data_IF_300655754794
#
_entry.id   IF_300655754794
#
_cell.length_a   1.000
_cell.length_b   1.000
_cell.length_c   1.000
_cell.angle_alpha   90.00
_cell.angle_beta   90.00
_cell.angle_gamma   90.00
#
_symmetry.space_group_name_H-M   'P 1'
#
loop_
_entity.id
_entity.type
_entity.pdbx_description
1 polymer ?
#
# COMPACT_ATOMS: atom_id res chain seq x y z
N UNK A 1 22.18 9.96 -11.27
CA UNK A 1 21.31 8.58 -12.29
C UNK A 1 20.72 9.06 -13.24
N UNK A 2 19.99 10.35 -13.39
CA UNK A 2 19.71 10.87 -14.21
C UNK A 2 20.64 11.99 -15.24
N UNK A 3 21.70 12.64 -14.78
CA UNK A 3 22.87 12.78 -15.49
C UNK A 3 23.79 11.92 -16.02
N UNK A 4 23.47 10.63 -15.54
CA UNK A 4 24.33 9.78 -16.26
C UNK A 4 23.75 8.92 -16.94
N UNK A 5 22.27 9.09 -17.17
CA UNK A 5 21.87 8.26 -18.72
C UNK A 5 21.27 7.27 -18.05
N UNK A 6 21.14 6.90 -16.85
CA UNK A 6 20.88 5.44 -16.29
C UNK A 6 19.86 5.26 -15.90
N UNK A 7 18.94 4.16 -16.74
CA UNK A 7 17.82 3.59 -16.43
C UNK A 7 17.78 3.06 -15.08
N UNK A 8 16.56 3.66 -14.05
CA UNK A 8 16.15 3.39 -12.92
C UNK A 8 14.79 2.90 -12.65
N UNK A 9 14.58 1.09 -12.23
CA UNK A 9 13.41 1.29 -11.69
C UNK A 9 13.47 0.59 -10.15
N UNK A 10 12.28 1.47 -9.75
CA UNK A 10 12.24 0.99 -8.27
C UNK A 10 11.01 0.34 -7.32
N UNK A 11 11.51 -0.64 -6.59
CA UNK A 11 10.01 -1.58 -6.51
C UNK A 11 9.65 -1.17 -5.00
N UNK A 12 9.81 -0.16 -4.84
CA UNK A 12 9.56 0.58 -3.01
C UNK A 12 9.71 2.27 -3.06
N UNK A 13 10.04 2.55 -3.96
CA UNK A 13 10.17 4.09 -4.09
C UNK A 13 8.23 4.90 -4.27
N UNK A 14 7.67 5.03 -3.57
CA UNK A 14 6.14 5.12 -4.00
C UNK A 14 5.39 6.78 -3.91
N UNK A 15 6.88 7.62 -3.33
CA UNK A 15 6.53 8.96 -2.89
C UNK A 15 6.14 9.89 -4.61
N UNK A 16 5.12 10.46 -4.05
CA UNK A 16 4.16 11.29 -5.09
C UNK A 16 4.93 12.42 -5.84
N UNK A 17 6.14 12.96 -5.62
CA UNK A 17 7.11 13.96 -6.80
C UNK A 17 7.23 13.05 -7.62
N UNK A 18 7.55 11.42 -7.51
CA UNK A 18 8.32 11.03 -8.19
C UNK A 18 7.73 11.02 -10.08
N UNK A 19 6.67 10.98 -9.78
CA UNK A 19 5.80 10.74 -11.46
C UNK A 19 5.68 12.74 -11.74
N UNK A 20 6.19 13.41 -11.29
CA UNK A 20 6.80 14.71 -11.86
C UNK A 20 8.25 15.32 -12.25
N UNK A 21 9.21 14.41 -11.60
CA UNK A 21 10.56 14.62 -11.50
C UNK A 21 10.85 15.02 -13.47
N UNK A 22 11.39 15.92 -13.44
CA UNK A 22 12.63 15.43 -14.72
C UNK A 22 13.38 15.04 -15.38
N UNK A 23 13.03 13.55 -15.43
CA UNK A 23 14.25 12.40 -15.21
C UNK A 23 14.42 11.71 -17.01
N UNK A 24 14.00 12.15 -17.79
CA UNK A 24 13.97 11.87 -19.67
C UNK A 24 13.33 10.37 -19.56
N UNK A 25 12.46 9.81 -19.03
CA UNK A 25 11.74 8.99 -19.31
C UNK A 25 13.13 7.59 -19.11
N UNK A 26 13.60 7.94 -17.56
CA UNK A 26 14.68 7.27 -16.97
C UNK A 26 14.47 6.76 -15.56
N UNK A 27 13.12 7.29 -14.97
CA UNK A 27 12.63 6.75 -14.17
C UNK A 27 11.84 6.44 -13.98
N UNK A 28 11.22 4.59 -13.49
CA UNK A 28 10.08 3.80 -13.69
C UNK A 28 10.02 3.13 -12.00
N UNK A 29 8.67 2.50 -11.85
CA UNK A 29 8.48 2.29 -10.54
C UNK A 29 7.55 0.92 -10.78
N UNK A 30 7.43 0.05 -10.40
CA UNK A 30 7.08 -1.05 -10.25
C UNK A 30 5.85 -1.52 -8.96
N UNK A 31 5.93 -0.07 -7.74
CA UNK A 31 4.89 0.02 -7.06
C UNK A 31 4.40 1.40 -7.29
N UNK A 32 2.64 1.03 -6.69
CA UNK A 32 2.14 2.49 -7.09
C UNK A 32 2.56 3.72 -6.23
N UNK A 33 2.48 5.10 -6.85
CA UNK A 33 2.02 6.02 -5.62
C UNK A 33 1.50 6.46 -4.67
N UNK A 34 2.31 6.75 -3.52
CA UNK A 34 1.24 7.09 -2.33
C UNK A 34 -0.34 7.67 -2.48
N UNK A 35 0.01 8.25 -3.18
CA UNK A 35 -2.01 9.01 -3.65
C UNK A 35 -3.02 8.12 -4.16
N UNK A 36 -2.04 6.81 -4.80
CA UNK A 36 -3.55 5.45 -5.51
C UNK A 36 -3.37 4.92 -3.86
N UNK A 37 -2.44 4.40 -2.74
CA UNK A 37 -2.89 4.03 -2.13
C UNK A 37 -3.62 4.77 -0.54
N UNK A 38 -3.54 6.24 -0.82
CA UNK A 38 -4.44 7.25 0.13
C UNK A 38 -6.03 7.15 -0.54
N UNK A 39 -5.94 7.18 -2.07
CA UNK A 39 -7.47 6.99 -2.50
C UNK A 39 -7.78 5.67 -2.49
N UNK A 40 -7.15 4.68 -2.42
CA UNK A 40 -8.10 3.36 -2.27
C UNK A 40 -8.00 3.27 -0.57
N UNK A 41 -7.88 3.72 0.25
CA UNK A 41 -8.12 3.78 1.52
C UNK A 41 -9.37 4.82 1.86
N UNK A 42 -9.43 6.06 1.42
CA UNK A 42 -10.23 7.18 1.57
C UNK A 42 -11.96 6.46 0.75
N UNK A 43 -11.25 5.91 -0.33
CA UNK A 43 -12.72 5.32 -0.94
C UNK A 43 -13.32 3.99 -0.64
N UNK A 44 -12.79 3.53 0.17
CA UNK A 44 -12.93 2.03 1.22
C UNK A 44 -13.79 2.51 2.13
N UNK A 45 -13.15 3.33 3.22
CA UNK A 45 -13.73 4.05 4.35
C UNK A 45 -15.66 4.74 3.49
N UNK A 46 -15.09 5.13 2.14
CA UNK A 46 -16.66 6.08 2.32
C UNK A 46 -17.46 4.78 2.03
N UNK A 47 -16.92 3.77 0.78
CA UNK A 47 -17.76 2.69 0.45
C UNK A 47 -18.52 2.02 1.93
N UNK A 48 -17.71 1.62 2.84
CA UNK A 48 -18.28 1.48 4.40
C UNK A 48 -19.26 2.19 5.02
N UNK A 49 -19.34 3.46 4.49
CA UNK A 49 -20.45 4.77 5.07
C UNK A 49 -19.61 4.97 6.24
N UNK A 50 -18.23 5.10 6.28
CA UNK A 50 -17.43 5.68 7.34
C UNK A 50 -16.89 6.92 6.94
N UNK A 51 -17.70 7.69 7.40
CA UNK A 51 -18.00 9.76 6.52
C UNK A 51 -17.06 10.45 7.84
N UNK A 52 -17.09 9.79 8.99
CA UNK A 52 -16.40 11.11 9.92
C UNK A 52 -15.29 9.78 10.71
N UNK A 53 -13.86 10.49 10.38
CA UNK A 53 -12.54 9.91 11.00
C UNK A 53 -11.88 10.88 12.35
N UNK A 54 -11.12 9.90 12.76
CA UNK A 54 -10.06 10.92 13.38
C UNK A 54 -8.61 10.18 12.88
N UNK A 55 -7.30 11.31 12.20
CA UNK A 55 -6.39 10.75 11.77
C UNK A 55 -4.95 10.74 12.91
N UNK A 56 -4.37 9.79 12.76
CA UNK A 56 -3.21 10.05 13.73
C UNK A 56 -2.10 9.72 12.30
N UNK A 57 -0.76 10.01 12.78
CA UNK A 57 -0.04 9.80 11.50
C UNK A 57 1.39 10.31 12.08
N UNK A 58 2.41 9.81 11.96
CA UNK A 58 3.67 10.21 11.89
C UNK A 58 4.80 11.21 11.72
N UNK A 59 5.49 11.57 12.10
CA UNK A 59 6.54 12.86 11.80
C UNK A 59 7.39 12.62 10.51
N UNK A 60 7.23 11.46 9.93
CA UNK A 60 8.29 10.82 8.97
C UNK A 60 7.63 11.46 7.81
N UNK A 61 8.67 12.07 6.37
CA UNK A 61 7.54 12.08 5.57
C UNK A 61 6.87 11.51 4.66
N UNK A 62 6.85 9.85 4.76
CA UNK A 62 6.37 9.30 4.31
C UNK A 62 4.79 9.12 5.15
N UNK A 63 4.89 9.11 5.78
CA UNK A 63 3.27 9.21 6.73
C UNK A 63 2.98 10.76 6.25
N UNK A 64 3.68 11.98 6.72
CA UNK A 64 2.80 12.75 6.12
C UNK A 64 2.41 12.92 4.99
N UNK A 65 3.23 12.66 4.29
CA UNK A 65 2.25 12.96 2.55
C UNK A 65 1.40 11.90 2.63
N UNK A 66 0.89 10.78 2.95
CA UNK A 66 -0.08 9.45 3.10
C UNK A 66 -1.11 10.39 3.62
N UNK A 67 -1.08 11.02 4.81
CA UNK A 67 -1.64 11.78 5.61
C UNK A 67 -2.47 12.63 4.89
N UNK A 68 -1.80 13.79 4.25
CA UNK A 68 -1.86 14.89 3.16
C UNK A 68 -2.50 14.64 2.32
N UNK A 69 -1.85 13.73 0.58
CA UNK A 69 -3.20 13.27 0.17
C UNK A 69 -4.51 12.52 0.84
N UNK A 70 -4.53 11.54 1.71
CA UNK A 70 -5.65 10.99 2.44
C UNK A 70 -6.75 12.10 2.44
N UNK A 71 -6.09 13.08 3.51
CA UNK A 71 -7.33 14.43 3.69
C UNK A 71 -7.38 15.04 2.57
N UNK A 72 -7.02 14.98 1.57
CA UNK A 72 -7.50 16.01 0.09
C UNK A 72 -8.66 14.74 -0.56
N UNK A 73 -8.45 14.33 -0.87
CA UNK A 73 -9.14 12.98 -1.29
C UNK A 73 -10.29 12.95 -0.62
N UNK A 74 -9.89 12.22 1.01
CA UNK A 74 -11.27 11.96 2.10
C UNK A 74 -12.25 13.19 1.94
N UNK A 75 -12.08 14.61 1.80
CA UNK A 75 -12.21 15.86 2.37
C UNK A 75 -13.29 16.59 0.85
N UNK A 76 -12.48 15.85 -0.04
CA UNK A 76 -13.12 16.36 -1.69
C UNK A 76 -14.62 15.54 -1.91
N UNK A 77 -14.63 14.17 -1.20
CA UNK A 77 -15.44 13.40 -1.08
C UNK A 77 -16.53 13.40 -0.39
N UNK A 78 -16.91 15.02 0.54
CA UNK A 78 -17.51 14.73 1.47
C UNK A 78 -17.00 13.98 3.21
N UNK A 79 -15.81 13.37 3.36
CA UNK A 79 -15.51 13.04 4.61
C UNK A 79 -15.27 14.22 5.50
N UNK A 80 -15.65 14.09 6.75
CA UNK A 80 -14.88 14.51 7.92
C UNK A 80 -14.09 14.31 8.42
N UNK A 81 -13.12 15.10 8.79
CA UNK A 81 -12.38 15.19 9.66
C UNK A 81 -12.44 15.51 11.01
N UNK A 82 -12.61 14.95 12.08
CA UNK A 82 -12.98 15.28 13.20
C UNK A 82 -11.98 16.23 13.83
N UNK A 83 -10.94 15.26 13.83
CA UNK A 83 -9.31 15.65 14.30
C UNK A 83 -8.19 14.77 13.77
N UNK A 84 -6.90 15.47 13.69
CA UNK A 84 -5.75 15.41 12.81
C UNK A 84 -5.01 15.32 14.16
N UNK A 85 -3.69 15.16 14.22
CA UNK A 85 -2.61 15.22 14.72
C UNK A 85 -0.90 14.21 14.30
N UNK A 86 -0.03 14.76 15.07
CA UNK A 86 1.58 13.31 15.06
C UNK A 86 1.08 12.96 16.16
N UNK A 87 1.37 11.61 16.06
CA UNK A 87 1.31 10.71 17.06
C UNK A 87 2.85 10.43 17.40
N UNK A 88 3.26 11.35 18.56
CA UNK A 88 4.69 11.21 18.96
C UNK A 88 4.65 11.14 20.52
N UNK A 89 5.55 10.63 21.46
CA UNK A 89 5.69 10.44 22.67
C UNK A 89 5.25 11.73 23.58
N UNK A 90 5.09 13.01 23.04
CA UNK A 90 5.30 14.35 23.36
C UNK A 90 3.38 14.22 23.38
N UNK A 91 2.95 13.85 22.53
CA UNK A 91 1.57 13.26 21.94
C UNK A 91 0.47 12.88 23.95
N UNK A 92 1.62 11.65 23.86
CA UNK A 92 1.21 10.24 24.56
C UNK A 92 1.04 10.93 26.24
N UNK A 93 2.35 11.87 26.31
CA UNK A 93 1.71 12.45 27.65
C UNK A 93 1.21 13.78 28.09
N UNK A 94 0.29 14.48 27.03
CA UNK A 94 -0.46 15.03 26.99
C UNK A 94 -1.63 14.56 27.30
N UNK A 95 -2.14 14.97 28.36
CA UNK A 95 -3.85 14.56 29.23
C UNK A 95 -4.57 15.17 28.31
N UNK A 96 -4.29 16.43 28.03
CA UNK A 96 -5.38 16.93 27.10
C UNK A 96 -5.56 16.54 25.99
N UNK A 97 -4.13 16.19 25.40
CA UNK A 97 -4.94 15.07 23.69
C UNK A 97 -5.91 14.08 23.67
N UNK A 98 -5.34 13.21 25.18
CA UNK A 98 -5.64 12.17 25.36
C UNK A 98 -7.48 12.60 25.33
N UNK A 99 -7.92 13.52 26.53
CA UNK A 99 -9.19 13.77 26.94
C UNK A 99 -10.01 14.39 25.94
N UNK A 100 -9.27 15.81 24.50
CA UNK A 100 -9.80 15.88 23.75
C UNK A 100 -9.83 14.77 22.56
N UNK A 101 -9.18 13.84 22.43
CA UNK A 101 -9.37 12.63 21.65
C UNK A 101 -10.46 11.45 21.73
N UNK A 102 -10.51 11.01 22.99
CA UNK A 102 -11.38 10.16 24.05
C UNK A 102 -12.87 10.97 23.50
N UNK A 103 -12.77 12.40 24.03
CA UNK A 103 -14.32 13.40 24.26
C UNK A 103 -14.87 13.43 22.79
N UNK A 104 -13.64 13.60 21.80
CA UNK A 104 -14.31 13.63 20.39
C UNK A 104 -14.98 12.39 19.73
N UNK A 105 -14.43 11.12 20.30
CA UNK A 105 -14.57 9.86 19.74
C UNK A 105 -15.88 9.50 20.19
N UNK A 106 -16.57 9.54 21.31
CA UNK A 106 -17.32 9.82 22.24
C UNK A 106 -18.46 10.16 21.94
N UNK A 107 -18.81 11.74 21.30
CA UNK A 107 -19.52 12.37 20.62
C UNK A 107 -19.88 12.05 19.45
N UNK A 108 -18.76 11.53 18.96
CA UNK A 108 -19.27 11.38 17.10
C UNK A 108 -19.75 10.16 16.81
N UNK A 109 -20.57 9.18 17.83
CA UNK A 109 -20.93 8.12 17.90
C UNK A 109 -20.02 6.66 17.38
N UNK A 110 -18.65 6.61 17.74
CA UNK A 110 -17.53 6.13 17.17
C UNK A 110 -16.88 5.86 15.97
N UNK A 111 -16.66 7.00 15.54
CA UNK A 111 -15.90 7.73 14.20
C UNK A 111 -14.81 6.88 13.74
N UNK A 112 -14.58 6.14 12.43
CA UNK A 112 -13.05 5.83 11.96
C UNK A 112 -12.01 6.11 12.82
N UNK A 113 -10.78 5.24 13.22
CA UNK A 113 -9.84 5.74 13.32
C UNK A 113 -8.85 4.97 12.24
N UNK A 114 -8.04 6.50 11.47
CA UNK A 114 -7.08 6.22 9.89
C UNK A 114 -5.29 6.16 11.08
N UNK A 115 -4.77 5.41 11.01
CA UNK A 115 -3.05 5.54 11.79
C UNK A 115 -2.03 5.62 10.56
N UNK A 116 -1.33 6.13 10.10
CA UNK A 116 -0.16 6.57 8.86
C UNK A 116 1.25 6.33 9.94
N UNK A 117 1.47 4.69 10.38
CA UNK A 117 2.78 4.92 11.10
C UNK A 117 3.31 3.57 10.42
N UNK A 118 4.79 3.68 10.73
CA UNK A 118 5.65 2.71 10.58
C UNK A 118 5.36 1.81 11.38
N UNK A 119 5.39 0.52 11.07
CA UNK A 119 5.40 -0.46 11.96
C UNK A 119 6.98 -1.10 12.52
N UNK A 120 7.74 -0.40 12.71
CA UNK A 120 9.13 -0.55 13.77
C UNK A 120 8.85 -0.57 15.28
N UNK A 121 9.71 -1.04 16.41
CA UNK A 121 10.11 -1.59 17.36
C UNK A 121 9.37 -0.22 18.03
N UNK A 122 10.12 1.27 17.53
CA UNK A 122 9.57 2.73 18.27
C UNK A 122 8.39 2.59 18.59
N UNK A 123 7.52 2.79 16.74
CA UNK A 123 6.13 3.15 16.98
C UNK A 123 5.40 1.75 17.35
N UNK A 124 5.45 0.68 17.51
CA UNK A 124 4.59 -0.31 18.37
C UNK A 124 4.93 0.43 20.08
N UNK A 125 5.88 0.36 20.34
CA UNK A 125 5.94 0.72 21.66
C UNK A 125 5.18 2.31 22.15
N UNK A 126 5.32 2.58 20.93
CA UNK A 126 4.26 4.36 21.01
C UNK A 126 2.28 4.04 20.84
N UNK A 127 2.17 3.04 19.89
CA UNK A 127 1.12 2.41 19.68
C UNK A 127 0.99 1.67 21.18
N UNK A 128 1.27 0.88 21.84
CA UNK A 128 0.87 0.17 22.99
C UNK A 128 0.83 1.20 23.98
N UNK A 129 1.40 2.44 24.41
CA UNK A 129 1.42 3.24 25.24
C UNK A 129 -0.16 3.77 24.67
N UNK A 130 -0.21 4.59 23.81
CA UNK A 130 -1.39 4.95 22.83
C UNK A 130 -2.66 3.89 23.42
N UNK A 131 -2.83 2.79 23.45
CA UNK A 131 -3.71 1.86 23.51
C UNK A 131 -4.05 1.70 24.92
N UNK A 132 -3.44 1.53 25.65
CA UNK A 132 -3.33 1.54 27.27
C UNK A 132 -3.48 2.71 27.67
N UNK A 133 -2.81 3.66 27.36
CA UNK A 133 -3.49 5.41 27.93
C UNK A 133 -5.07 5.36 27.53
N UNK A 134 -5.35 5.39 26.46
CA UNK A 134 -6.87 5.45 26.48
C UNK A 134 -7.70 4.50 26.96
N UNK A 135 -7.42 3.47 26.74
CA UNK A 135 -8.12 2.27 27.48
C UNK A 135 -8.55 2.76 28.99
N UNK A 136 -7.29 2.86 29.81
CA UNK A 136 -7.51 3.42 31.10
C UNK A 136 -8.53 4.86 31.20
N UNK A 137 -8.44 5.53 30.27
CA UNK A 137 -9.65 6.96 30.69
C UNK A 137 -11.11 6.12 30.26
N UNK A 138 -10.86 5.36 28.70
CA UNK A 138 -12.14 4.66 28.94
C UNK A 138 -13.21 3.42 30.20
N UNK A 139 -12.09 3.16 30.96
CA UNK A 139 -12.39 2.50 32.35
C UNK A 139 -12.90 4.03 33.24
N UNK A 140 -12.12 4.81 33.50
CA UNK A 140 -12.82 5.81 34.25
C UNK A 140 -13.74 6.44 34.07
N UNK A 141 -14.42 6.49 32.56
CA UNK A 141 -15.40 7.07 32.04
C UNK A 141 -16.51 5.90 32.23
N UNK A 142 -16.51 4.24 32.42
CA UNK A 142 -17.17 3.44 32.42
C UNK A 142 -17.65 3.16 31.33
N UNK A 143 -16.84 3.13 30.33
CA UNK A 143 -17.60 3.38 28.44
C UNK A 143 -16.77 1.85 28.48
N UNK A 144 -17.07 1.45 27.05
CA UNK A 144 -16.54 0.26 26.35
C UNK A 144 -16.47 0.90 24.92
N UNK A 145 -15.40 0.82 24.18
CA UNK A 145 -15.25 1.17 22.96
C UNK A 145 -15.43 2.50 22.22
N UNK A 146 -14.85 3.15 21.83
CA UNK A 146 -14.35 4.29 20.66
C UNK A 146 -14.61 4.68 19.54
N UNK A 147 -14.57 2.74 19.13
CA UNK A 147 -14.13 3.28 18.00
C UNK A 147 -14.37 1.71 17.35
N UNK A 148 -15.12 1.96 16.33
CA UNK A 148 -15.88 0.59 15.23
C UNK A 148 -14.86 -0.28 14.53
N UNK A 149 -13.77 0.65 13.81
CA UNK A 149 -13.14 0.75 12.92
C UNK A 149 -11.73 1.43 12.84
N UNK A 150 -10.47 0.65 12.55
CA UNK A 150 -9.14 1.22 12.45
C UNK A 150 -8.76 0.93 11.10
N UNK A 151 -8.11 1.47 10.91
CA UNK A 151 -7.35 1.45 9.37
C UNK A 151 -5.87 1.75 9.67
N UNK A 152 -4.66 0.91 9.09
CA UNK A 152 -3.57 1.45 8.45
C UNK A 152 -2.79 1.09 7.57
N UNK A 153 -1.87 1.92 7.49
CA UNK A 153 -1.05 1.77 5.68
C UNK A 153 0.08 0.76 5.76
N UNK A 154 0.17 0.31 4.57
CA UNK A 154 1.41 -0.78 4.58
C UNK A 154 2.39 -1.16 5.37
N UNK A 155 2.92 0.00 5.67
CA UNK A 155 4.05 0.15 6.32
C UNK A 155 4.07 -0.14 7.85
N UNK A 156 2.68 -0.37 8.37
CA UNK A 156 2.04 -1.04 9.14
C UNK A 156 2.05 -2.49 9.32
N UNK A 157 2.28 -3.21 7.90
CA UNK A 157 1.79 -4.51 7.69
C UNK A 157 3.22 -5.34 8.30
N UNK A 158 3.46 -5.55 9.31
CA UNK A 158 4.96 -6.20 9.82
C UNK A 158 4.33 -6.93 10.60
N UNK A 159 5.22 -8.07 11.66
CA UNK A 159 4.89 -9.22 12.74
C UNK A 159 4.82 -8.23 14.13
N UNK A 160 5.51 -7.28 14.16
CA UNK A 160 5.39 -6.19 15.42
C UNK A 160 4.33 -5.57 15.81
N UNK A 161 3.49 -5.08 14.60
CA UNK A 161 2.59 -4.39 14.66
C UNK A 161 1.11 -5.71 14.80
N UNK A 162 1.07 -7.15 14.35
CA UNK A 162 0.73 -8.29 14.17
C UNK A 162 0.41 -8.66 15.49
N UNK A 163 1.53 -8.75 16.19
CA UNK A 163 1.53 -8.98 17.56
C UNK A 163 0.92 -8.15 18.69
N UNK A 164 1.13 -7.00 18.37
CA UNK A 164 0.07 -6.02 19.03
C UNK A 164 -0.99 -6.20 18.89
N UNK A 165 -1.18 -6.40 18.03
CA UNK A 165 -3.08 -6.25 17.51
C UNK A 165 -3.63 -7.44 18.18
N UNK A 166 -2.50 -8.73 17.77
CA UNK A 166 -3.21 -10.07 18.66
C UNK A 166 -2.69 -9.90 20.40
N UNK A 167 -2.04 -9.07 20.63
CA UNK A 167 -2.13 -8.97 22.34
C UNK A 167 -3.81 -8.44 22.57
N UNK A 168 -4.38 -7.49 22.25
CA UNK A 168 -5.67 -6.96 21.87
C UNK A 168 -6.72 -7.75 21.79
N UNK A 169 -6.95 -9.32 21.66
CA UNK A 169 -8.02 -9.88 21.04
C UNK A 169 -8.90 -9.72 22.24
N UNK A 170 -8.88 -9.66 23.16
CA UNK A 170 -10.12 -10.00 24.06
C UNK A 170 -10.97 -8.51 24.01
N UNK A 171 -10.17 -7.34 23.50
CA UNK A 171 -11.10 -6.33 23.41
C UNK A 171 -11.33 -6.25 21.83
N UNK A 172 -11.00 -7.04 21.16
CA UNK A 172 -11.08 -6.67 19.72
C UNK A 172 -10.98 -6.60 18.72
N UNK A 173 -9.90 -5.86 18.87
CA UNK A 173 -8.96 -5.04 18.21
C UNK A 173 -8.22 -5.56 16.88
N UNK A 174 -8.38 -6.80 16.88
CA UNK A 174 -8.12 -7.85 15.86
C UNK A 174 -9.36 -7.83 14.44
N UNK A 175 -10.64 -7.65 14.92
CA UNK A 175 -11.67 -7.83 14.25
C UNK A 175 -11.89 -6.09 13.68
N UNK A 176 -11.35 -5.49 14.44
CA UNK A 176 -11.76 -4.02 14.11
C UNK A 176 -10.10 -3.13 13.20
N UNK A 177 -9.12 -4.27 13.24
CA UNK A 177 -7.66 -3.27 12.28
C UNK A 177 -7.97 -3.70 11.09
N UNK A 178 -8.20 -2.89 9.98
CA UNK A 178 -7.22 -3.09 9.10
C UNK A 178 -6.39 -2.71 8.28
N UNK A 179 -5.08 -3.15 8.04
CA UNK A 179 -4.39 -3.10 7.31
C UNK A 179 -3.97 -2.56 5.58
N UNK A 180 -4.48 -1.35 4.78
CA UNK A 180 -4.53 -1.33 3.76
C UNK A 180 -3.28 -1.50 3.06
N UNK A 181 -3.01 -2.22 2.12
CA UNK A 181 -1.37 -2.82 1.27
C UNK A 181 -1.60 -3.25 -0.03
N UNK A 182 -0.44 -2.64 -0.33
CA UNK A 182 -0.24 -3.26 -2.03
C UNK A 182 -0.60 -4.84 -2.16
N UNK A 183 -1.70 -5.47 -2.85
CA UNK A 183 -2.03 -7.08 -2.95
C UNK A 183 -1.23 -7.68 -3.87
N UNK A 184 -0.54 -9.03 -3.55
CA UNK A 184 -0.29 -9.95 -4.25
C UNK A 184 -1.26 -11.05 -4.09
N UNK A 185 -1.97 -11.43 -5.42
CA UNK A 185 -3.02 -12.44 -5.23
C UNK A 185 -3.12 -13.49 -4.96
N UNK A 186 -2.39 -13.85 -3.63
CA UNK A 186 -1.82 -15.28 -3.26
C UNK A 186 -2.80 -16.50 -3.81
N UNK A 187 -4.02 -16.45 -4.03
CA UNK A 187 -4.51 -17.51 -5.24
C UNK A 187 -4.83 -17.50 -6.63
N UNK A 188 -3.70 -16.66 -7.02
CA UNK A 188 -3.76 -16.61 -8.73
C UNK A 188 -2.54 -18.02 -8.71
N UNK A 189 -2.79 -18.24 -10.07
CA UNK A 189 -1.67 -19.44 -10.33
C UNK A 189 -0.32 -19.29 -10.87
N UNK A 190 0.01 -17.00 -10.73
CA UNK A 190 1.08 -16.86 -11.17
C UNK A 190 1.54 -16.36 -9.47
N UNK A 191 0.61 -15.90 -8.28
CA UNK A 191 1.48 -15.97 -7.21
C UNK A 191 2.29 -17.61 -7.10
N UNK A 192 1.34 -18.84 -7.67
CA UNK A 192 1.64 -20.28 -7.04
C UNK A 192 2.88 -20.08 -7.55
N UNK A 193 2.90 -19.73 -9.04
CA UNK A 193 4.51 -20.46 -9.40
C UNK A 193 5.72 -18.99 -8.99
N UNK A 194 5.44 -17.93 -8.84
CA UNK A 194 6.15 -17.24 -8.31
C UNK A 194 6.93 -17.92 -7.06
N UNK A 195 5.75 -18.50 -5.72
CA UNK A 195 5.79 -18.87 -4.70
C UNK A 195 6.94 -20.25 -4.80
N UNK A 196 6.77 -21.11 -5.83
CA UNK A 196 7.37 -21.94 -5.89
C UNK A 196 8.68 -21.97 -6.34
N UNK A 197 8.75 -20.96 -7.06
CA UNK A 197 10.20 -19.79 -7.28
C UNK A 197 11.44 -19.85 -6.15
N UNK A 198 10.88 -18.72 -5.33
CA UNK A 198 10.93 -18.61 -4.09
C UNK A 198 11.74 -19.62 -2.97
N UNK A 199 10.77 -20.76 -2.75
CA UNK A 199 10.93 -21.78 -2.04
C UNK A 199 11.59 -22.45 -2.51
N UNK A 200 11.77 -22.72 -3.99
CA UNK A 200 13.39 -23.77 -4.19
C UNK A 200 14.52 -22.49 -3.98
N UNK A 201 14.37 -20.99 -4.10
CA UNK A 201 15.59 -20.44 -3.62
C UNK A 201 16.17 -20.09 -2.22
N UNK A 202 15.12 -20.95 -1.17
CA UNK A 202 15.26 -20.69 0.19
C UNK A 202 14.78 -18.98 0.55
N UNK A 203 13.75 -18.88 -0.26
CA UNK A 203 13.27 -17.12 -0.02
C UNK A 203 11.72 -17.35 0.48
N UNK A 204 11.27 -16.39 1.63
CA UNK A 204 9.80 -16.78 1.85
C UNK A 204 9.11 -15.86 0.73
N UNK A 205 7.93 -16.96 -0.54
CA UNK A 205 7.40 -15.78 -0.79
C UNK A 205 6.43 -14.94 -0.85
N UNK A 206 5.92 -14.84 0.62
CA UNK A 206 5.05 -13.39 1.68
C UNK A 206 6.31 -12.04 2.14
N UNK A 207 7.39 -12.66 2.20
CA UNK A 207 8.26 -11.35 2.77
C UNK A 207 7.90 -10.26 2.04
N UNK A 208 7.56 -8.97 2.66
CA UNK A 208 7.25 -8.25 2.21
C UNK A 208 8.27 -7.40 0.82
N UNK A 209 7.18 -6.72 -0.16
CA UNK A 209 8.17 -6.05 -1.01
C UNK A 209 8.66 -7.22 -1.96
N UNK A 210 9.31 -8.71 -1.41
CA UNK A 210 9.40 -9.43 -2.30
C UNK A 210 9.04 -9.88 -4.02
N UNK A 211 7.66 -10.09 -3.91
CA UNK A 211 6.75 -9.99 -5.50
C UNK A 211 7.29 -9.05 -6.22
N UNK A 212 7.08 -7.57 -5.58
CA UNK A 212 7.25 -6.62 -6.59
C UNK A 212 8.86 -6.59 -6.62
N UNK A 213 9.64 -7.26 -5.98
CA UNK A 213 10.91 -6.79 -6.17
C UNK A 213 11.08 -8.14 -7.52
N UNK A 214 10.47 -9.02 -7.17
CA UNK A 214 10.59 -10.19 -8.23
C UNK A 214 10.07 -9.78 -9.60
N UNK A 215 9.03 -9.00 -9.65
CA UNK A 215 8.22 -8.45 -11.19
C UNK A 215 9.86 -7.44 -12.08
N UNK A 216 10.08 -6.55 -10.83
CA UNK A 216 11.10 -5.09 -11.24
C UNK A 216 12.36 -6.24 -12.09
N UNK A 217 13.17 -7.14 -11.58
CA UNK A 217 13.87 -7.82 -11.55
C UNK A 217 13.82 -8.91 -13.57
N UNK A 218 12.27 -9.11 -13.55
CA UNK A 218 11.79 -9.74 -14.49
C UNK A 218 11.42 -9.12 -15.65
N UNK A 219 11.06 -7.72 -15.49
CA UNK A 219 11.01 -6.64 -16.13
C UNK A 219 12.49 -6.00 -17.17
N UNK A 220 13.12 -5.96 -15.92
CA UNK A 220 14.76 -5.30 -15.80
C UNK A 220 15.70 -6.62 -17.73
N UNK A 221 15.33 -7.58 -16.64
CA UNK A 221 15.43 -8.77 -17.65
C UNK A 221 15.25 -9.29 -19.01
N UNK A 222 14.19 -8.96 -19.95
CA UNK A 222 13.38 -8.28 -20.68
C UNK A 222 13.31 -7.93 -21.31
N UNK A 223 13.30 -6.72 -20.58
CA UNK A 223 14.07 -5.22 -21.58
C UNK A 223 15.43 -5.60 -22.18
N UNK A 224 16.42 -6.07 -21.46
CA UNK A 224 17.54 -6.36 -21.97
C UNK A 224 18.13 -7.13 -23.01
N UNK A 225 16.31 -8.29 -22.91
CA UNK A 225 16.67 -9.16 -23.88
C UNK A 225 16.13 -8.48 -25.16
N UNK A 226 15.34 -7.56 -25.05
CA UNK A 226 14.37 -7.11 -25.57
C UNK A 226 15.67 -6.01 -26.74
N UNK A 227 16.08 -5.37 -25.96
CA UNK A 227 17.25 -4.14 -26.65
C UNK A 227 18.20 -4.61 -27.31
N UNK A 228 18.94 -5.91 -26.57
CA UNK A 228 20.05 -6.85 -27.07
C UNK A 228 19.25 -7.38 -29.07
N UNK A 229 18.36 -8.34 -28.56
CA UNK A 229 17.81 -8.55 -29.93
C UNK A 229 17.37 -7.51 -31.35
N UNK A 230 16.62 -6.65 -30.94
CA UNK A 230 16.31 -5.61 -31.23
C UNK A 230 17.34 -4.65 -31.99
N UNK A 231 18.33 -4.00 -31.17
CA UNK A 231 20.08 -3.89 -31.52
C UNK A 231 19.74 -2.43 -31.35
N UNK A 232 18.50 -2.06 -29.88
CA UNK A 232 18.16 -0.40 -29.57
C UNK A 232 19.29 -0.19 -29.16
N UNK A 233 19.46 1.33 -29.09
CA UNK A 233 20.23 2.06 -28.58
C UNK A 233 20.61 2.08 -26.82
N UNK A 234 21.63 1.81 -26.02
CA UNK A 234 21.53 1.93 -24.81
C UNK A 234 20.73 3.07 -23.87
N UNK A 235 20.61 4.11 -24.66
CA UNK A 235 19.87 5.66 -24.39
C UNK A 235 18.40 5.00 -24.30
N UNK A 236 17.92 3.88 -25.18
CA UNK A 236 16.36 3.98 -25.49
C UNK A 236 15.89 2.84 -24.33
N UNK A 237 16.83 2.34 -23.93
CA UNK A 237 16.26 1.05 -22.66
C UNK A 237 15.18 1.35 -22.18
N UNK A 238 14.58 2.00 -21.78
CA UNK A 238 13.08 2.75 -21.49
C UNK A 238 12.23 2.12 -22.28
N UNK A 239 12.49 3.00 -23.56
CA UNK A 239 11.20 1.98 -25.05
C UNK A 239 10.80 0.75 -24.97
N UNK A 240 12.16 -0.40 -24.79
CA UNK A 240 12.54 -2.00 -24.47
C UNK A 240 11.74 -2.30 -23.04
N UNK A 241 11.99 -1.03 -22.02
CA UNK A 241 11.07 -1.51 -20.92
C UNK A 241 9.50 -1.64 -20.69
N UNK A 242 9.23 -0.34 -21.16
CA UNK A 242 7.49 -0.17 -22.07
C UNK A 242 6.99 -0.96 -23.24
N UNK A 243 8.11 -1.36 -23.98
CA UNK A 243 7.64 -2.40 -24.85
C UNK A 243 7.39 -3.73 -24.13
N UNK A 244 8.01 -4.48 -23.27
CA UNK A 244 7.79 -5.75 -22.65
C UNK A 244 6.99 -5.84 -21.34
N UNK A 245 6.59 -4.99 -21.03
CA UNK A 245 5.08 -4.89 -19.86
C UNK A 245 3.97 -3.74 -20.24
N UNK A 246 3.85 -3.34 -21.13
CA UNK A 246 2.71 -2.73 -21.49
C UNK A 246 2.40 -3.54 -22.92
N UNK A 247 0.90 -3.39 -23.38
CA UNK A 247 0.34 -4.04 -24.49
C UNK A 247 0.50 -3.11 -25.42
N UNK A 248 0.72 -3.85 -26.83
CA UNK A 248 -0.17 -5.30 -27.14
C UNK A 248 1.07 -6.33 -26.83
N UNK A 249 1.15 -7.62 -26.85
CA UNK A 249 1.49 -8.60 -26.65
C UNK A 249 1.05 -9.47 -26.13
N UNK A 250 1.81 -11.15 -25.79
CA UNK A 250 1.35 -12.31 -25.72
C UNK A 250 1.82 -12.05 -23.81
N UNK A 251 0.65 -12.38 -23.14
CA UNK A 251 0.69 -12.06 -21.75
C UNK A 251 1.73 -13.46 -21.56
N UNK A 252 2.70 -12.71 -20.56
CA UNK A 252 3.81 -13.40 -20.08
C UNK A 252 3.70 -13.57 -18.10
N UNK A 253 3.92 -14.46 -17.28
CA UNK A 253 4.29 -14.17 -16.57
C UNK A 253 5.00 -15.02 -15.68
N UNK A 254 5.32 -14.53 -14.26
CA UNK A 254 6.04 -15.66 -13.61
C UNK A 254 6.85 -16.71 -13.98
N UNK A 255 7.73 -17.35 -14.12
CA UNK A 255 8.38 -18.64 -14.52
C UNK A 255 8.53 -18.29 -15.89
N UNK A 256 8.13 -17.57 -16.63
CA UNK A 256 7.99 -17.82 -18.31
C UNK A 256 9.29 -17.06 -19.09
N UNK A 257 9.96 -17.06 -18.21
CA UNK A 257 11.34 -16.88 -18.46
C UNK A 257 12.10 -17.07 -20.15
N UNK A 258 11.90 -18.19 -20.36
CA UNK A 258 12.23 -18.82 -21.48
C UNK A 258 11.46 -19.16 -22.68
N UNK A 259 10.21 -19.34 -22.26
CA UNK A 259 9.32 -18.60 -23.33
C UNK A 259 8.91 -17.28 -23.62
N UNK A 260 9.18 -16.27 -22.82
CA UNK A 260 9.31 -15.28 -23.16
C UNK A 260 10.67 -14.32 -23.89
N UNK A 261 12.06 -14.98 -23.22
CA UNK A 261 13.16 -15.14 -24.23
C UNK A 261 12.90 -15.59 -25.66
N UNK A 262 12.47 -16.40 -26.06
CA UNK A 262 11.84 -17.20 -26.94
C UNK A 262 11.23 -16.23 -28.05
N UNK A 263 9.95 -15.95 -27.55
CA UNK A 263 9.34 -15.03 -28.20
C UNK A 263 10.11 -13.63 -28.43
N UNK A 264 10.68 -12.84 -27.67
CA UNK A 264 11.49 -11.93 -27.78
C UNK A 264 12.65 -11.93 -28.76
N UNK A 265 13.37 -13.20 -29.00
CA UNK A 265 13.97 -13.74 -30.24
C UNK A 265 13.78 -14.18 -31.70
N UNK A 266 12.48 -13.99 -31.67
CA UNK A 266 11.42 -14.16 -32.71
C UNK A 266 10.99 -13.09 -33.53
N UNK A 267 10.91 -11.21 -32.74
CA UNK A 267 10.68 -10.55 -32.61
C UNK A 267 8.85 -10.62 -32.27
N UNK A 268 8.26 -11.32 -31.62
CA UNK A 268 7.21 -11.44 -31.17
C UNK A 268 7.22 -10.82 -29.77
N UNK A 269 6.37 -9.85 -30.07
CA UNK A 269 5.69 -8.73 -28.66
C UNK A 269 5.57 -9.64 -27.61
N UNK A 270 5.60 -9.18 -26.27
CA UNK A 270 4.76 -9.78 -25.32
C UNK A 270 4.20 -8.55 -24.37
N UNK A 271 3.47 -9.25 -23.30
CA UNK A 271 3.20 -7.86 -21.99
C UNK A 271 3.92 -9.08 -20.69
N UNK A 272 4.14 -8.47 -19.91
CA UNK A 272 4.64 -9.30 -18.64
C UNK A 272 3.29 -8.92 -17.71
N UNK A 273 2.93 -9.87 -17.02
CA UNK A 273 1.83 -9.57 -16.06
C UNK A 273 2.92 -10.42 -14.68
N UNK A 274 2.82 -9.60 -13.75
CA UNK A 274 3.58 -9.70 -12.71
C UNK A 274 2.83 -10.44 -11.51
N UNK A 275 3.28 -10.63 -10.95
CA UNK A 275 2.95 -11.42 -9.32
C UNK A 275 2.18 -10.13 -8.48
N UNK A 276 2.60 -9.14 -8.60
CA UNK A 276 1.98 -7.87 -8.07
C UNK A 276 1.20 -7.69 -9.18
N UNK A 277 0.50 -7.85 -9.86
CA UNK A 277 -0.78 -7.41 -10.86
C UNK A 277 -0.21 -7.11 -12.52
N UNK A 278 -0.66 -6.25 -12.96
CA UNK A 278 -0.30 -5.61 -14.25
C UNK A 278 0.63 -4.51 -13.82
N UNK A 279 1.72 -4.51 -15.22
CA UNK A 279 3.36 -3.81 -14.85
C UNK A 279 3.17 -2.45 -15.98
N UNK A 280 1.63 -2.38 -16.77
CA UNK A 280 1.48 -1.29 -17.52
C UNK A 280 1.99 -0.03 -17.20
N UNK A 281 3.08 0.26 -17.51
CA UNK A 281 4.04 1.91 -16.86
C UNK A 281 3.07 3.01 -17.90
N UNK A 282 2.62 3.85 -17.31
CA UNK A 282 1.92 5.15 -17.83
C UNK A 282 3.03 6.32 -18.14
N UNK A 283 2.59 7.65 -18.41
CA UNK A 283 3.91 8.56 -19.21
C UNK A 283 4.87 8.82 -18.08
N UNK A 284 4.24 8.58 -16.98
CA UNK A 284 5.52 9.10 -15.93
C UNK A 284 6.05 7.92 -15.35
N UNK A 285 6.25 6.67 -16.06
CA UNK A 285 6.58 5.63 -15.76
C UNK A 285 5.93 4.88 -14.32
N UNK A 286 5.06 5.11 -13.66
CA UNK A 286 4.41 4.75 -12.86
C UNK A 286 3.21 3.49 -12.99
N UNK A 287 2.90 2.38 -12.17
CA UNK A 287 2.23 1.59 -12.38
C UNK A 287 0.89 1.47 -11.67
N UNK A 288 -0.15 1.29 -11.73
CA UNK A 288 -1.58 0.69 -11.07
C UNK A 288 -1.65 -0.16 -10.58
N UNK A 289 -1.83 0.10 -8.95
CA UNK A 289 -1.53 -0.49 -7.94
C UNK A 289 -3.32 -1.60 -7.81
N UNK A 290 -2.87 -2.32 -7.30
CA UNK A 290 -4.04 -3.80 -6.25
C UNK A 290 -3.58 -3.46 -4.65
N UNK A 291 -4.80 -3.32 -3.90
CA UNK A 291 -5.10 -3.51 -2.54
C UNK A 291 -5.13 -4.34 -1.91
N UNK A 292 -5.12 -4.96 -0.74
CA UNK A 292 -5.64 -5.66 -0.03
C UNK A 292 -5.76 -5.09 1.51
N UNK A 293 -7.15 -5.84 1.63
CA UNK A 293 -7.28 -5.47 3.48
C UNK A 293 -6.58 -6.74 4.21
N UNK A 294 -5.76 -6.27 5.38
CA UNK A 294 -5.56 -7.47 6.12
C UNK A 294 -5.65 -7.34 7.39
N UNK A 295 -6.02 -7.98 8.51
CA UNK A 295 -6.63 -8.28 9.47
C UNK A 295 -5.86 -9.42 9.93
N UNK A 296 -5.49 -9.54 11.54
CA UNK A 296 -4.86 -9.96 12.70
C UNK A 296 -5.99 -11.38 12.36
N UNK A 297 -6.13 -12.52 12.53
CA UNK A 297 -6.69 -13.70 12.45
C UNK A 297 -6.98 -14.09 14.10
N UNK A 298 -7.58 -15.11 14.46
CA UNK A 298 -6.95 -16.12 15.86
C UNK A 298 -6.04 -16.39 16.21
N UNK A 299 -5.38 -17.14 14.93
CA UNK A 299 -4.46 -17.70 15.20
C UNK A 299 -2.91 -16.96 15.23
N UNK A 300 -2.79 -15.69 15.26
CA UNK A 300 -2.13 -14.90 14.93
C UNK A 300 -1.05 -14.64 13.44
N UNK A 301 -2.02 -14.69 12.43
CA UNK A 301 -1.63 -14.62 11.08
C UNK A 301 -2.39 -13.36 10.40
N UNK A 302 -1.73 -12.99 9.27
CA UNK A 302 -2.55 -12.11 8.81
C UNK A 302 -3.47 -12.93 8.02
N UNK A 303 -5.07 -12.24 7.95
CA UNK A 303 -5.51 -12.67 6.24
C UNK A 303 -5.60 -11.83 5.24
N UNK A 304 -5.88 -11.97 4.27
CA UNK A 304 -5.44 -11.32 3.16
C UNK A 304 -6.88 -11.36 2.50
N UNK A 305 -7.43 -9.96 2.25
CA UNK A 305 -8.62 -9.85 1.26
C UNK A 305 -8.58 -9.29 0.49
N UNK A 306 -8.55 -9.27 -1.33
CA UNK A 306 -8.44 -8.46 -1.90
C UNK A 306 -9.44 -6.98 -2.44
N UNK A 307 -9.10 -5.92 -2.23
CA UNK A 307 -9.73 -4.94 -2.48
C UNK A 307 -9.91 -4.54 -3.66
N UNK A 308 -11.27 -4.98 -4.35
CA UNK A 308 -11.26 -4.90 -5.44
C UNK A 308 -11.66 -3.31 -5.93
N UNK A 309 -11.05 -2.89 -7.24
CA UNK A 309 -10.74 -1.46 -7.63
C UNK A 309 -12.58 -1.25 -7.39
N UNK A 310 -12.13 -0.04 -6.11
CA UNK A 310 -13.58 0.83 -6.11
C UNK A 310 -13.48 2.24 -7.13
N UNK A 311 -14.24 2.29 -7.93
CA UNK A 311 -14.63 3.52 -8.42
C UNK A 311 -14.37 4.51 -7.96
N UNK A 312 -14.23 6.10 -7.85
CA UNK A 312 -14.54 7.13 -7.08
C UNK A 312 -15.52 6.87 -6.71
N UNK A 313 -15.96 7.59 -5.11
CA UNK A 313 -17.44 7.94 -4.81
C UNK A 313 -18.09 8.67 -6.00
N UNK A 314 -19.20 8.47 -6.39
CA UNK A 314 -20.32 9.18 -7.31
C UNK A 314 -21.19 9.58 -5.95
N UNK A 315 -20.85 11.41 -5.61
CA UNK A 315 -22.05 11.13 -4.46
C UNK A 315 -23.17 11.08 -5.25
N UNK A 316 -24.34 10.41 -4.53
CA UNK A 316 -25.81 10.06 -5.53
C UNK A 316 -26.33 11.56 -5.02
N UNK A 317 -27.31 12.51 -6.17
CA UNK A 317 -27.45 13.15 -6.44
C UNK A 317 -28.91 12.78 -6.06
N UNK A 318 -29.40 13.00 -4.94
CA UNK A 318 -30.44 13.05 -4.26
C UNK A 318 -31.79 14.31 -5.24
N UNK A 319 -32.17 13.51 -5.80
CA UNK A 319 -32.97 14.55 -7.01
C UNK A 319 -34.12 14.42 -6.15
N UNK A 320 -34.58 15.55 -5.22
CA UNK A 320 -35.89 15.80 -4.43
C UNK A 320 -37.03 16.04 -5.26
#
# INVERSE_FOLDING_TARGET
TIPENILTISSSASYPLLSTIEDNDLFFRTIPSDIQQSTSIANYLLSKNIREIILLYGDDNYNSTLAQNFLKVFTEQEGIVLFNTLLTDKTLINQNFINTFVDIAIENDQPGLVMFLHGNERTVNLLEQFVNTVLTRLQELETSGIFKHHYGSDSMLTNEVKDLIYSYIPIQLNKNTTIVAQATSQSSEEFQTYANIMLNAGVDPNSPYSAISFDTMMLAALALQHQTHNNISKEDLSKSLVSVANPPGIKMGPGSWEAARALLLRGVEINYEGVSGSLDFDINGDVEGMYSLNQVTEDNLWSVERLEKLHPFEPRIIID
#
